data_IF_922874611812
#
_entry.id   IF_922874611812
#
_cell.length_a   1.000
_cell.length_b   1.000
_cell.length_c   1.000
_cell.angle_alpha   90.00
_cell.angle_beta   90.00
_cell.angle_gamma   90.00
#
_symmetry.space_group_name_H-M   'P 1'
#
loop_
_entity.id
_entity.type
_entity.pdbx_description
1 polymer ?
2 non-polymer ?
3 non-polymer ?
4 non-polymer ?
5 non-polymer ?
6 water ?
#
# COMPACT_ATOMS: atom_id res chain seq x y z
N UNK A 13 -19.89 2.98 17.57
CA UNK A 13 -19.54 1.57 17.46
C UNK A 13 -18.07 1.41 17.10
N UNK A 14 -17.45 0.35 17.63
CA UNK A 14 -16.05 0.08 17.37
C UNK A 14 -15.86 -0.61 16.03
N UNK A 15 -14.68 -0.43 15.45
CA UNK A 15 -14.37 -1.05 14.17
C UNK A 15 -14.21 -2.56 14.32
N UNK A 16 -14.78 -3.31 13.38
CA UNK A 16 -14.70 -4.76 13.35
C UNK A 16 -13.70 -5.16 12.27
N UNK A 17 -12.57 -5.75 12.63
CA UNK A 17 -11.56 -6.12 11.61
C UNK A 17 -12.11 -7.18 10.67
N UNK A 18 -11.96 -6.99 9.36
CA UNK A 18 -12.39 -8.01 8.40
C UNK A 18 -11.54 -9.27 8.55
N UNK A 19 -11.98 -10.39 7.97
CA UNK A 19 -11.16 -11.61 8.03
C UNK A 19 -9.83 -11.44 7.31
N UNK A 20 -8.88 -12.28 7.69
CA UNK A 20 -7.53 -12.20 7.15
C UNK A 20 -7.46 -12.82 5.76
N UNK A 21 -6.72 -12.16 4.86
CA UNK A 21 -6.47 -12.68 3.53
C UNK A 21 -5.43 -13.80 3.59
N UNK A 22 -5.33 -14.63 2.55
CA UNK A 22 -4.37 -15.74 2.58
C UNK A 22 -2.93 -15.26 2.61
N UNK A 23 -2.12 -15.97 3.39
CA UNK A 23 -0.68 -15.73 3.48
C UNK A 23 0.03 -16.98 2.97
N UNK A 24 1.00 -16.78 2.07
CA UNK A 24 1.75 -17.88 1.48
C UNK A 24 3.21 -17.77 1.86
N UNK A 25 3.81 -18.91 2.22
CA UNK A 25 5.22 -19.01 2.59
C UNK A 25 5.88 -20.01 1.66
N UNK A 26 6.21 -19.62 0.43
CA UNK A 26 6.77 -20.57 -0.52
C UNK A 26 8.18 -21.01 -0.15
N UNK A 27 8.50 -22.25 -0.50
CA UNK A 27 9.85 -22.76 -0.32
C UNK A 27 10.75 -22.23 -1.44
N UNK A 28 12.03 -22.60 -1.38
CA UNK A 28 12.96 -22.14 -2.40
C UNK A 28 12.61 -22.69 -3.78
N UNK A 29 11.93 -23.84 -3.84
CA UNK A 29 11.47 -24.37 -5.11
C UNK A 29 10.25 -23.62 -5.63
N UNK A 30 9.38 -23.16 -4.73
CA UNK A 30 8.18 -22.44 -5.14
C UNK A 30 8.46 -20.96 -5.38
N UNK A 31 9.43 -20.38 -4.66
CA UNK A 31 9.88 -19.00 -4.83
C UNK A 31 10.69 -18.80 -6.11
N UNK A 32 10.61 -19.81 -6.97
CA UNK A 32 11.39 -19.83 -8.21
C UNK A 32 11.07 -18.62 -9.09
N UNK A 33 9.83 -18.51 -9.54
CA UNK A 33 9.43 -17.48 -10.48
C UNK A 33 8.10 -16.92 -10.02
N UNK A 34 7.97 -15.59 -9.92
CA UNK A 34 6.70 -15.02 -9.40
C UNK A 34 5.48 -15.40 -10.22
N UNK A 35 5.54 -15.23 -11.55
CA UNK A 35 4.36 -15.47 -12.37
C UNK A 35 3.91 -16.92 -12.29
N UNK A 36 4.85 -17.86 -12.27
CA UNK A 36 4.48 -19.26 -12.09
C UNK A 36 3.81 -19.49 -10.74
N UNK A 37 4.35 -18.87 -9.68
CA UNK A 37 3.78 -19.06 -8.35
C UNK A 37 2.42 -18.38 -8.24
N UNK A 38 2.30 -17.16 -8.78
CA UNK A 38 1.03 -16.44 -8.71
C UNK A 38 -0.06 -17.18 -9.46
N UNK A 39 0.30 -17.81 -10.59
CA UNK A 39 -0.67 -18.61 -11.31
C UNK A 39 -1.15 -19.83 -10.54
N UNK A 40 -0.29 -20.40 -9.70
CA UNK A 40 -0.68 -21.60 -8.95
C UNK A 40 -1.56 -21.26 -7.76
N UNK A 41 -1.30 -20.13 -7.10
CA UNK A 41 -2.14 -19.72 -5.97
C UNK A 41 -3.40 -18.99 -6.40
N UNK A 42 -3.55 -18.71 -7.70
CA UNK A 42 -4.70 -17.95 -8.18
C UNK A 42 -6.05 -18.53 -7.79
N UNK A 43 -6.30 -19.84 -7.83
CA UNK A 43 -7.64 -20.34 -7.47
C UNK A 43 -8.13 -19.90 -6.10
N UNK A 44 -7.23 -19.62 -5.16
CA UNK A 44 -7.61 -19.13 -3.85
C UNK A 44 -7.48 -17.62 -3.72
N UNK A 45 -6.36 -17.06 -4.16
CA UNK A 45 -6.12 -15.63 -3.96
C UNK A 45 -7.06 -14.77 -4.78
N UNK A 46 -7.49 -15.25 -5.96
CA UNK A 46 -8.45 -14.50 -6.75
C UNK A 46 -9.81 -14.39 -6.06
N UNK A 47 -10.13 -15.33 -5.15
CA UNK A 47 -11.37 -15.27 -4.40
C UNK A 47 -11.31 -14.33 -3.21
N UNK A 48 -10.12 -13.80 -2.90
CA UNK A 48 -9.98 -12.82 -1.82
C UNK A 48 -9.50 -11.46 -2.30
N UNK A 49 -9.14 -11.32 -3.57
CA UNK A 49 -8.69 -10.03 -4.09
C UNK A 49 -7.24 -9.71 -3.84
N UNK A 50 -6.77 -9.90 -2.60
CA UNK A 50 -5.38 -9.63 -2.24
C UNK A 50 -4.83 -10.85 -1.52
N UNK A 51 -3.52 -10.98 -1.53
CA UNK A 51 -2.83 -12.01 -0.77
C UNK A 51 -1.45 -11.51 -0.40
N UNK A 52 -0.83 -12.19 0.56
CA UNK A 52 0.49 -11.84 1.07
C UNK A 52 1.45 -13.00 0.83
N UNK A 53 2.67 -12.66 0.41
CA UNK A 53 3.71 -13.65 0.12
C UNK A 53 4.92 -13.34 0.98
N UNK A 54 5.34 -14.30 1.80
CA UNK A 54 6.53 -14.16 2.62
C UNK A 54 7.67 -14.90 1.94
N UNK A 55 8.71 -14.21 1.48
CA UNK A 55 9.85 -14.90 0.86
C UNK A 55 10.56 -15.79 1.87
N UNK A 56 11.43 -16.70 1.41
CA UNK A 56 12.23 -17.49 2.35
C UNK A 56 13.04 -16.60 3.29
N UNK A 57 13.44 -17.15 4.44
CA UNK A 57 14.09 -16.33 5.46
C UNK A 57 15.36 -15.67 4.95
N UNK A 58 16.19 -16.42 4.22
CA UNK A 58 17.48 -15.90 3.79
C UNK A 58 17.41 -15.07 2.51
N UNK A 59 16.22 -14.77 2.01
CA UNK A 59 16.06 -13.87 0.86
C UNK A 59 15.88 -12.46 1.41
N UNK A 60 16.97 -11.70 1.50
CA UNK A 60 16.99 -10.38 2.09
C UNK A 60 17.67 -9.41 1.14
N UNK A 61 16.91 -8.75 0.26
CA UNK A 61 17.51 -7.80 -0.67
C UNK A 61 17.97 -6.55 0.05
N UNK A 62 19.17 -6.06 -0.24
CA UNK A 62 19.66 -4.85 0.42
C UNK A 62 19.02 -3.59 -0.18
N UNK A 63 18.80 -2.60 0.68
CA UNK A 63 18.19 -1.35 0.26
C UNK A 63 19.19 -0.55 -0.57
N UNK A 64 18.80 -0.21 -1.79
CA UNK A 64 19.71 0.38 -2.76
C UNK A 64 19.48 1.87 -3.00
N UNK A 65 18.47 2.47 -2.36
CA UNK A 65 18.23 3.89 -2.54
C UNK A 65 19.35 4.72 -1.91
N UNK A 66 19.79 5.74 -2.63
CA UNK A 66 20.78 6.68 -2.09
C UNK A 66 20.14 7.55 -1.03
N UNK A 67 20.23 7.13 0.23
CA UNK A 67 19.59 7.87 1.32
C UNK A 67 20.27 9.21 1.53
N UNK A 68 21.55 9.32 1.18
CA UNK A 68 22.27 10.58 1.32
C UNK A 68 21.75 11.66 0.38
N UNK A 69 20.99 11.29 -0.65
CA UNK A 69 20.46 12.24 -1.60
C UNK A 69 18.95 12.16 -1.77
N UNK A 70 18.27 11.30 -0.99
CA UNK A 70 16.82 11.11 -1.14
C UNK A 70 16.11 12.28 -0.47
N UNK A 71 15.64 13.22 -1.26
CA UNK A 71 14.88 14.36 -0.78
C UNK A 71 13.57 14.46 -1.55
N UNK A 72 12.49 14.77 -0.84
CA UNK A 72 11.18 14.81 -1.45
C UNK A 72 10.29 15.75 -0.65
N UNK A 73 9.23 16.23 -1.31
CA UNK A 73 8.23 17.08 -0.67
C UNK A 73 6.94 16.30 -0.51
N UNK A 74 6.60 15.83 0.69
CA UNK A 74 5.36 15.07 0.86
C UNK A 74 4.14 15.97 0.68
N UNK A 75 2.98 15.31 0.60
CA UNK A 75 1.72 16.01 0.47
C UNK A 75 0.91 15.86 1.76
N UNK A 76 0.04 16.84 2.01
CA UNK A 76 -0.77 16.89 3.22
C UNK A 76 -2.03 16.07 3.01
N UNK A 77 -2.45 15.34 4.04
CA UNK A 77 -3.66 14.54 4.00
C UNK A 77 -4.41 14.71 5.30
N UNK A 78 -5.67 15.14 5.23
CA UNK A 78 -6.55 15.24 6.38
C UNK A 78 -7.52 14.06 6.37
N UNK A 79 -7.62 13.36 7.49
CA UNK A 79 -8.31 12.08 7.52
C UNK A 79 -9.83 12.25 7.35
N UNK A 80 -10.40 13.30 7.91
CA UNK A 80 -11.84 13.54 7.83
C UNK A 80 -12.21 14.56 6.77
N UNK A 81 -11.51 14.55 5.63
CA UNK A 81 -11.77 15.54 4.59
C UNK A 81 -13.19 15.41 4.03
N UNK A 82 -13.67 14.18 3.85
CA UNK A 82 -15.00 14.01 3.29
C UNK A 82 -16.09 14.37 4.28
N UNK A 83 -15.86 14.14 5.57
CA UNK A 83 -16.84 14.53 6.58
C UNK A 83 -16.87 16.04 6.83
N UNK A 84 -15.84 16.77 6.39
CA UNK A 84 -15.84 18.21 6.57
C UNK A 84 -16.86 18.90 5.68
N UNK A 85 -17.06 18.37 4.47
CA UNK A 85 -18.06 18.92 3.55
C UNK A 85 -19.46 18.39 3.81
N UNK A 86 -19.65 17.56 4.83
CA UNK A 86 -20.96 16.99 5.13
C UNK A 86 -21.21 16.95 6.64
N UNK A 96 -6.16 26.68 5.24
CA UNK A 96 -5.64 25.92 4.09
C UNK A 96 -4.33 25.25 4.46
N UNK A 97 -4.28 23.93 4.30
CA UNK A 97 -3.11 23.12 4.65
C UNK A 97 -2.42 22.69 3.37
N UNK A 98 -1.24 23.27 3.11
CA UNK A 98 -0.47 22.93 1.92
C UNK A 98 0.70 22.02 2.27
N UNK A 100 3.95 22.57 2.14
CA UNK A 100 4.76 21.62 2.90
C UNK A 100 6.24 21.90 2.67
N UNK A 101 7.08 21.32 3.52
CA UNK A 101 8.52 21.48 3.43
C UNK A 101 9.17 20.24 2.82
N UNK A 102 10.39 20.43 2.32
CA UNK A 102 11.15 19.32 1.76
C UNK A 102 11.84 18.55 2.88
N UNK A 103 11.73 17.23 2.84
CA UNK A 103 12.32 16.36 3.83
C UNK A 103 13.39 15.47 3.20
N UNK A 104 14.29 14.98 4.03
CA UNK A 104 15.11 13.83 3.68
C UNK A 104 14.44 12.58 4.24
N UNK A 105 14.95 11.41 3.82
CA UNK A 105 14.39 10.16 4.32
C UNK A 105 14.52 10.07 5.84
N UNK A 106 15.63 10.59 6.38
CA UNK A 106 15.84 10.55 7.83
C UNK A 106 14.99 11.60 8.54
N UNK A 107 14.98 12.83 8.01
CA UNK A 107 14.21 13.90 8.65
C UNK A 107 12.72 13.60 8.61
N UNK A 108 12.23 12.98 7.53
CA UNK A 108 10.84 12.58 7.49
C UNK A 108 10.55 11.50 8.52
N UNK A 109 11.46 10.54 8.68
CA UNK A 109 11.26 9.49 9.66
C UNK A 109 11.21 10.03 11.08
N UNK A 110 12.04 11.02 11.39
CA UNK A 110 12.01 11.63 12.71
C UNK A 110 10.69 12.35 12.95
N UNK A 111 10.14 13.01 11.93
CA UNK A 111 8.83 13.62 12.05
C UNK A 111 7.75 12.56 12.22
N UNK A 112 7.84 11.47 11.46
CA UNK A 112 6.82 10.43 11.51
C UNK A 112 6.79 9.74 12.87
N UNK A 113 7.97 9.41 13.40
CA UNK A 113 8.02 8.77 14.72
C UNK A 113 7.55 9.71 15.81
N UNK A 114 7.95 10.98 15.74
CA UNK A 114 7.52 11.95 16.74
C UNK A 114 6.00 12.12 16.73
N UNK A 115 5.39 12.10 15.55
CA UNK A 115 3.93 12.22 15.49
C UNK A 115 3.25 11.03 16.16
N UNK A 116 3.66 9.82 15.80
CA UNK A 116 2.98 8.63 16.31
C UNK A 116 3.21 8.47 17.81
N UNK A 117 4.46 8.64 18.27
CA UNK A 117 4.74 8.50 19.69
C UNK A 117 3.98 9.54 20.51
N UNK A 118 3.83 10.75 19.96
CA UNK A 118 3.09 11.79 20.69
C UNK A 118 1.59 11.52 20.67
N UNK A 119 1.07 11.02 19.54
CA UNK A 119 -0.37 10.78 19.44
C UNK A 119 -0.82 9.69 20.41
N UNK A 120 -0.08 8.58 20.46
CA UNK A 120 -0.47 7.45 21.29
C UNK A 120 0.22 7.46 22.66
N UNK A 121 1.15 8.38 22.90
CA UNK A 121 1.82 8.52 24.20
C UNK A 121 2.56 7.25 24.59
N UNK A 122 3.30 6.68 23.64
CA UNK A 122 4.07 5.47 23.89
C UNK A 122 5.08 5.31 22.75
N UNK A 123 6.12 4.49 22.95
CA UNK A 123 7.05 4.22 21.85
C UNK A 123 6.30 3.65 20.65
N UNK A 124 6.77 4.03 19.46
CA UNK A 124 6.02 3.74 18.23
C UNK A 124 5.88 2.23 18.03
N UNK A 125 6.90 1.47 18.39
CA UNK A 125 6.86 0.02 18.21
C UNK A 125 6.00 -0.69 19.26
N UNK A 126 5.49 0.04 20.25
CA UNK A 126 4.62 -0.54 21.26
C UNK A 126 3.14 -0.37 20.95
N UNK A 127 2.79 0.44 19.96
CA UNK A 127 1.39 0.66 19.61
C UNK A 127 0.86 -0.56 18.86
N UNK A 128 -0.17 -1.24 19.37
CA UNK A 128 -0.69 -2.41 18.66
C UNK A 128 -1.32 -2.03 17.33
N UNK A 129 -1.17 -2.94 16.36
CA UNK A 129 -1.72 -2.68 15.02
C UNK A 129 -3.24 -2.56 15.04
N UNK A 130 -3.91 -3.32 15.90
CA UNK A 130 -5.36 -3.22 15.98
C UNK A 130 -5.81 -1.88 16.56
N UNK A 131 -4.98 -1.26 17.41
CA UNK A 131 -5.33 0.03 17.99
C UNK A 131 -5.23 1.14 16.94
N UNK A 132 -4.15 1.15 16.15
CA UNK A 132 -4.03 2.13 15.07
C UNK A 132 -5.17 1.97 14.08
N UNK A 133 -5.54 0.72 13.79
CA UNK A 133 -6.63 0.47 12.85
C UNK A 133 -7.95 1.03 13.37
N UNK A 134 -8.27 0.75 14.64
CA UNK A 134 -9.50 1.27 15.22
C UNK A 134 -9.49 2.79 15.29
N UNK A 135 -8.33 3.37 15.60
CA UNK A 135 -8.26 4.82 15.73
C UNK A 135 -8.30 5.50 14.36
N UNK A 136 -7.71 4.88 13.34
CA UNK A 136 -7.72 5.46 12.00
C UNK A 136 -9.15 5.66 11.50
N UNK A 137 -9.98 4.62 11.62
CA UNK A 137 -11.35 4.73 11.11
C UNK A 137 -12.21 5.62 11.98
N UNK A 138 -11.88 5.77 13.27
CA UNK A 138 -12.58 6.72 14.10
C UNK A 138 -12.29 8.14 13.65
N UNK A 139 -11.03 8.44 13.34
CA UNK A 139 -10.64 9.78 12.90
C UNK A 139 -11.23 10.11 11.53
N UNK A 140 -11.38 9.10 10.67
CA UNK A 140 -11.91 9.34 9.33
C UNK A 140 -13.34 9.88 9.41
N UNK A 141 -14.13 9.35 10.33
CA UNK A 141 -15.53 9.75 10.48
C UNK A 141 -15.74 10.79 11.59
N UNK A 142 -14.67 11.22 12.25
CA UNK A 142 -14.81 12.17 13.35
C UNK A 142 -14.87 13.60 12.82
N UNK A 143 -15.90 14.34 13.24
CA UNK A 143 -16.02 15.75 12.88
C UNK A 143 -15.53 16.68 13.98
N UNK A 144 -15.25 16.16 15.17
CA UNK A 144 -14.79 16.96 16.30
C UNK A 144 -13.29 16.94 16.48
N UNK A 145 -12.56 16.25 15.61
CA UNK A 145 -11.10 16.17 15.72
C UNK A 145 -10.52 16.05 14.32
N UNK A 146 -9.62 16.97 13.97
CA UNK A 146 -9.00 17.02 12.65
C UNK A 146 -7.53 16.67 12.79
N UNK A 147 -7.13 15.55 12.19
CA UNK A 147 -5.76 15.07 12.21
C UNK A 147 -5.17 15.23 10.82
N UNK A 148 -3.97 15.81 10.75
CA UNK A 148 -3.28 16.07 9.50
C UNK A 148 -2.01 15.22 9.47
N UNK A 149 -1.79 14.52 8.36
CA UNK A 149 -0.60 13.70 8.16
C UNK A 149 -0.01 14.01 6.79
N UNK A 150 1.20 13.48 6.55
CA UNK A 150 1.93 13.69 5.31
C UNK A 150 2.43 12.36 4.79
N UNK A 151 2.64 12.28 3.48
CA UNK A 151 3.17 11.06 2.90
C UNK A 151 3.80 11.36 1.54
N UNK A 152 4.70 10.48 1.13
CA UNK A 152 5.34 10.59 -0.16
C UNK A 152 4.75 9.60 -1.14
N UNK A 153 4.11 10.12 -2.18
CA UNK A 153 3.55 9.30 -3.25
C UNK A 153 3.82 9.98 -4.58
N UNK A 154 3.52 9.27 -5.67
CA UNK A 154 3.87 9.69 -7.03
C UNK A 154 5.38 9.87 -7.15
N UNK A 155 6.14 9.01 -6.48
CA UNK A 155 7.59 9.03 -6.48
C UNK A 155 8.07 7.93 -7.42
N UNK A 156 8.55 8.31 -8.59
CA UNK A 156 9.02 7.35 -9.57
C UNK A 156 10.43 6.89 -9.25
N UNK A 157 10.68 5.59 -9.40
CA UNK A 157 12.02 5.06 -9.22
C UNK A 157 12.99 5.54 -10.28
N UNK A 158 12.49 6.08 -11.39
CA UNK A 158 13.37 6.59 -12.42
C UNK A 158 14.00 7.93 -12.01
N UNK A 159 13.31 8.70 -11.17
CA UNK A 159 13.82 9.97 -10.70
C UNK A 159 14.57 9.87 -9.37
N UNK A 160 14.19 8.91 -8.53
CA UNK A 160 14.75 8.79 -7.19
C UNK A 160 15.59 7.55 -6.98
N UNK A 161 15.50 6.57 -7.88
CA UNK A 161 16.20 5.32 -7.69
C UNK A 161 15.32 4.27 -7.06
N UNK A 162 15.56 3.01 -7.43
CA UNK A 162 14.77 1.91 -6.92
C UNK A 162 15.30 1.45 -5.56
N UNK A 163 14.41 0.82 -4.78
CA UNK A 163 14.84 0.23 -3.52
C UNK A 163 15.60 -1.07 -3.73
N UNK A 164 15.36 -1.74 -4.84
CA UNK A 164 16.08 -2.95 -5.19
C UNK A 164 17.38 -2.58 -5.93
N UNK A 165 18.41 -3.42 -5.82
CA UNK A 165 19.60 -3.21 -6.64
C UNK A 165 19.31 -3.49 -8.10
N UNK A 166 19.87 -2.65 -8.98
CA UNK A 166 19.67 -2.78 -10.42
C UNK A 166 20.99 -2.51 -11.14
N UNK A 167 21.11 -3.05 -12.34
CA UNK A 167 22.20 -2.73 -13.25
C UNK A 167 21.73 -1.55 -14.10
N UNK A 168 22.03 -0.34 -13.65
CA UNK A 168 21.45 0.88 -14.21
C UNK A 168 22.41 1.72 -15.03
N UNK A 169 23.72 1.66 -14.73
CA UNK A 169 24.64 2.59 -15.33
C UNK A 169 24.77 3.88 -14.56
N UNK A 170 24.35 3.90 -13.28
CA UNK A 170 24.46 5.09 -12.46
C UNK A 170 24.64 4.74 -10.98
N UNK A 171 24.98 3.49 -10.66
CA UNK A 171 25.22 3.04 -9.29
C UNK A 171 25.93 1.70 -9.36
N UNK A 172 26.72 1.42 -8.33
CA UNK A 172 27.52 0.20 -8.28
C UNK A 172 26.85 -0.83 -7.37
N UNK A 173 26.76 -2.06 -7.85
CA UNK A 173 26.25 -3.19 -7.06
C UNK A 173 27.42 -4.09 -6.73
N UNK A 174 27.38 -4.68 -5.53
CA UNK A 174 28.42 -5.60 -5.07
C UNK A 174 28.10 -7.02 -5.51
N UNK A 175 29.09 -7.92 -5.46
CA UNK A 175 28.79 -9.33 -5.80
C UNK A 175 27.64 -9.92 -4.98
N UNK A 176 27.54 -9.55 -3.70
CA UNK A 176 26.44 -10.03 -2.87
C UNK A 176 25.10 -9.48 -3.31
N UNK A 177 25.08 -8.35 -4.01
CA UNK A 177 23.84 -7.74 -4.48
C UNK A 177 23.37 -8.27 -5.82
N UNK A 178 24.21 -9.05 -6.53
CA UNK A 178 23.89 -9.41 -7.90
C UNK A 178 22.69 -10.36 -7.97
N UNK A 179 22.58 -11.29 -7.01
CA UNK A 179 21.47 -12.24 -7.06
C UNK A 179 20.13 -11.55 -6.92
N UNK A 180 20.08 -10.41 -6.24
CA UNK A 180 18.84 -9.66 -6.08
C UNK A 180 18.58 -8.71 -7.25
N UNK A 181 19.63 -8.25 -7.93
CA UNK A 181 19.43 -7.44 -9.12
C UNK A 181 18.86 -8.27 -10.26
N UNK A 182 19.17 -9.56 -10.30
CA UNK A 182 18.71 -10.45 -11.36
C UNK A 182 17.53 -11.31 -10.95
N UNK A 183 17.06 -11.20 -9.71
CA UNK A 183 15.97 -12.03 -9.23
C UNK A 183 14.65 -11.65 -9.91
N UNK A 184 13.81 -12.66 -10.13
CA UNK A 184 12.49 -12.42 -10.68
C UNK A 184 11.56 -11.68 -9.76
N UNK A 185 11.84 -11.68 -8.45
CA UNK A 185 11.04 -10.94 -7.49
C UNK A 185 11.51 -9.50 -7.30
N UNK A 186 12.60 -9.12 -7.95
CA UNK A 186 12.95 -7.70 -8.09
C UNK A 186 11.89 -7.05 -8.97
N UNK A 187 11.17 -6.06 -8.41
CA UNK A 187 10.06 -5.47 -9.12
C UNK A 187 10.48 -4.79 -10.42
N UNK A 188 11.76 -4.45 -10.57
CA UNK A 188 12.23 -3.92 -11.84
C UNK A 188 12.28 -4.98 -12.93
N UNK A 189 12.22 -6.26 -12.55
CA UNK A 189 12.28 -7.36 -13.51
C UNK A 189 10.91 -7.96 -13.81
N UNK A 190 9.83 -7.29 -13.41
CA UNK A 190 8.50 -7.79 -13.71
C UNK A 190 8.09 -7.36 -15.12
N UNK A 191 7.33 -8.19 -15.84
CA UNK A 191 6.86 -7.79 -17.17
C UNK A 191 5.75 -6.74 -17.06
N UNK A 192 5.87 -5.68 -17.86
CA UNK A 192 4.94 -4.56 -17.76
C UNK A 192 4.37 -4.21 -19.12
N UNK A 193 4.61 -5.07 -20.11
CA UNK A 193 4.15 -4.83 -21.48
C UNK A 193 3.00 -5.78 -21.79
N UNK A 194 1.84 -5.20 -22.10
CA UNK A 194 0.67 -5.99 -22.48
C UNK A 194 0.60 -6.14 -24.01
N UNK A 195 0.12 -7.30 -24.44
CA UNK A 195 0.06 -7.59 -25.87
C UNK A 195 -0.98 -6.69 -26.56
N UNK A 196 -0.69 -6.31 -27.78
CA UNK A 196 -1.58 -5.46 -28.57
C UNK A 196 -1.57 -5.85 -30.05
N UNK A 209 7.29 1.69 -18.30
CA UNK A 209 6.73 1.51 -16.96
C UNK A 209 7.81 1.13 -15.96
N UNK A 210 7.83 1.83 -14.83
CA UNK A 210 8.84 1.61 -13.79
C UNK A 210 8.12 1.50 -12.45
N UNK A 211 8.77 0.90 -11.46
CA UNK A 211 8.17 0.85 -10.11
C UNK A 211 8.07 2.23 -9.50
N UNK A 212 7.06 2.40 -8.66
CA UNK A 212 6.83 3.64 -7.92
C UNK A 212 7.12 3.41 -6.44
N UNK A 213 7.40 4.51 -5.74
CA UNK A 213 7.81 4.47 -4.35
C UNK A 213 6.76 5.10 -3.45
N UNK A 214 6.67 4.60 -2.22
CA UNK A 214 5.71 5.09 -1.23
C UNK A 214 6.42 5.28 0.09
N UNK A 215 6.41 6.50 0.61
CA UNK A 215 6.99 6.82 1.92
C UNK A 215 5.82 7.15 2.85
N UNK A 216 5.52 6.25 3.76
CA UNK A 216 4.36 6.43 4.62
C UNK A 216 4.68 6.82 6.05
N UNK A 217 3.69 7.39 6.73
CA UNK A 217 3.73 7.59 8.17
C UNK A 217 2.39 7.11 8.75
N UNK A 218 2.29 7.14 10.07
CA UNK A 218 1.08 6.67 10.73
C UNK A 218 -0.13 7.44 10.25
N UNK A 219 -1.15 6.71 9.80
CA UNK A 219 -2.46 7.16 9.33
C UNK A 219 -2.45 7.59 7.87
N UNK A 220 -1.29 7.74 7.23
CA UNK A 220 -1.27 8.02 5.79
C UNK A 220 -1.94 6.87 5.05
N UNK A 221 -2.84 7.21 4.12
CA UNK A 221 -3.76 6.21 3.60
C UNK A 221 -4.02 6.42 2.12
N UNK A 222 -4.56 5.38 1.49
CA UNK A 222 -5.01 5.39 0.10
C UNK A 222 -6.39 4.78 0.03
N UNK A 223 -7.27 5.39 -0.75
CA UNK A 223 -8.68 5.00 -0.78
C UNK A 223 -8.91 3.89 -1.80
N UNK A 224 -10.16 3.42 -1.87
CA UNK A 224 -10.51 2.28 -2.70
C UNK A 224 -10.27 2.59 -4.18
N UNK A 225 -9.60 1.66 -4.87
CA UNK A 225 -9.30 1.85 -6.27
C UNK A 225 -8.95 0.49 -6.89
N UNK A 226 -9.01 0.45 -8.22
CA UNK A 226 -8.45 -0.65 -9.00
C UNK A 226 -7.36 -0.07 -9.88
N UNK A 227 -6.56 -0.95 -10.46
CA UNK A 227 -5.46 -0.52 -11.30
C UNK A 227 -5.94 -0.21 -12.72
N UNK A 228 -5.17 0.61 -13.42
CA UNK A 228 -5.44 0.86 -14.83
C UNK A 228 -5.37 -0.46 -15.60
N UNK A 229 -6.28 -0.62 -16.56
CA UNK A 229 -6.40 -1.82 -17.38
C UNK A 229 -6.72 -3.06 -16.56
N UNK A 230 -7.23 -2.87 -15.34
CA UNK A 230 -7.54 -3.98 -14.43
C UNK A 230 -6.33 -4.89 -14.24
N UNK A 231 -5.14 -4.30 -14.19
CA UNK A 231 -3.94 -5.12 -14.17
C UNK A 231 -3.62 -5.61 -12.76
N UNK A 232 -2.73 -6.60 -12.69
CA UNK A 232 -2.17 -7.01 -11.42
C UNK A 232 -1.33 -5.88 -10.82
N UNK A 233 -1.08 -5.98 -9.53
CA UNK A 233 -0.12 -5.09 -8.88
C UNK A 233 0.57 -5.87 -7.77
N UNK A 234 1.87 -5.65 -7.61
CA UNK A 234 2.65 -6.28 -6.57
C UNK A 234 3.38 -5.19 -5.80
N UNK A 235 3.40 -5.32 -4.48
CA UNK A 235 3.96 -4.31 -3.59
C UNK A 235 4.93 -4.99 -2.63
N UNK A 236 6.13 -4.42 -2.50
CA UNK A 236 7.13 -4.91 -1.58
C UNK A 236 7.42 -3.83 -0.54
N UNK A 237 7.38 -4.21 0.74
CA UNK A 237 7.70 -3.30 1.83
C UNK A 237 9.17 -3.50 2.19
N UNK A 238 10.01 -2.54 1.79
CA UNK A 238 11.44 -2.66 2.01
C UNK A 238 11.78 -2.67 3.50
N UNK A 239 11.23 -1.71 4.25
CA UNK A 239 11.47 -1.63 5.68
C UNK A 239 10.43 -0.74 6.31
N UNK A 240 10.40 -0.74 7.64
CA UNK A 240 9.55 0.15 8.41
C UNK A 240 8.41 -0.59 9.09
N UNK A 241 7.47 0.20 9.60
CA UNK A 241 6.30 -0.32 10.29
C UNK A 241 5.28 -0.84 9.28
N UNK A 242 4.36 -1.71 9.71
CA UNK A 242 3.52 -2.42 8.73
C UNK A 242 2.61 -1.50 7.94
N UNK A 243 2.11 -2.05 6.82
CA UNK A 243 1.13 -1.40 5.96
C UNK A 243 -0.13 -2.25 5.97
N UNK A 244 -1.24 -1.68 6.42
CA UNK A 244 -2.48 -2.41 6.56
C UNK A 244 -3.28 -2.31 5.25
N UNK A 245 -3.69 -3.47 4.74
CA UNK A 245 -4.42 -3.55 3.48
C UNK A 245 -5.85 -4.01 3.71
N UNK A 246 -6.74 -3.57 2.82
CA UNK A 246 -8.08 -4.13 2.69
C UNK A 246 -8.31 -4.47 1.23
N UNK A 247 -8.84 -5.66 0.97
CA UNK A 247 -9.03 -6.11 -0.40
C UNK A 247 -10.41 -6.69 -0.61
N UNK A 248 -10.87 -6.57 -1.85
CA UNK A 248 -12.18 -7.08 -2.25
C UNK A 248 -12.01 -7.91 -3.52
N UNK A 249 -12.53 -9.14 -3.57
CA UNK A 249 -12.37 -9.94 -4.79
C UNK A 249 -13.07 -9.32 -5.98
N UNK A 250 -12.60 -9.70 -7.17
CA UNK A 250 -13.09 -9.07 -8.39
C UNK A 250 -14.56 -9.40 -8.66
N UNK A 251 -15.06 -10.53 -8.15
CA UNK A 251 -16.45 -10.88 -8.43
C UNK A 251 -17.42 -9.96 -7.73
N UNK A 252 -16.96 -9.20 -6.73
CA UNK A 252 -17.79 -8.24 -6.02
C UNK A 252 -17.50 -6.80 -6.41
N UNK A 253 -16.80 -6.59 -7.53
CA UNK A 253 -16.44 -5.23 -7.93
C UNK A 253 -17.67 -4.39 -8.19
N UNK A 254 -18.65 -4.93 -8.92
CA UNK A 254 -19.86 -4.16 -9.23
C UNK A 254 -20.66 -3.86 -7.98
N UNK A 255 -20.66 -4.78 -7.00
CA UNK A 255 -21.41 -4.54 -5.77
C UNK A 255 -20.78 -3.42 -4.95
N UNK A 256 -19.44 -3.38 -4.89
CA UNK A 256 -18.78 -2.28 -4.22
C UNK A 256 -19.09 -0.95 -4.88
N UNK A 257 -19.00 -0.90 -6.22
CA UNK A 257 -19.28 0.34 -6.93
C UNK A 257 -20.73 0.78 -6.71
N UNK A 258 -21.65 -0.18 -6.59
CA UNK A 258 -23.05 0.18 -6.34
C UNK A 258 -23.22 0.75 -4.93
N UNK A 259 -22.58 0.13 -3.94
CA UNK A 259 -22.62 0.67 -2.58
C UNK A 259 -21.96 2.04 -2.54
N UNK A 260 -20.84 2.20 -3.25
CA UNK A 260 -20.15 3.48 -3.29
C UNK A 260 -21.04 4.57 -3.89
N UNK A 261 -21.71 4.25 -5.00
CA UNK A 261 -22.57 5.24 -5.65
C UNK A 261 -23.76 5.60 -4.78
N UNK A 262 -24.24 4.66 -3.96
CA UNK A 262 -25.41 4.92 -3.13
C UNK A 262 -25.09 5.80 -1.91
N UNK A 263 -23.83 5.84 -1.49
CA UNK A 263 -23.45 6.58 -0.30
C UNK A 263 -22.48 7.73 -0.56
N UNK A 264 -21.93 7.84 -1.76
CA UNK A 264 -21.03 8.95 -2.06
C UNK A 264 -21.83 10.24 -2.19
N UNK A 265 -21.20 11.39 -1.96
CA UNK A 265 -21.90 12.67 -2.16
C UNK A 265 -22.39 12.81 -3.58
N UNK A 266 -23.50 13.55 -3.73
CA UNK A 266 -24.10 13.72 -5.05
C UNK A 266 -23.16 14.45 -6.01
N UNK A 267 -22.32 15.34 -5.48
CA UNK A 267 -21.40 16.09 -6.34
C UNK A 267 -20.28 15.23 -6.90
N UNK A 268 -20.02 14.07 -6.29
CA UNK A 268 -18.94 13.19 -6.74
C UNK A 268 -19.45 11.89 -7.36
N UNK A 269 -20.76 11.62 -7.28
CA UNK A 269 -21.26 10.36 -7.82
C UNK A 269 -21.20 10.32 -9.34
N UNK A 270 -21.44 11.44 -10.00
CA UNK A 270 -21.45 11.52 -11.44
C UNK A 270 -20.07 11.62 -12.06
N UNK A 271 -19.01 11.70 -11.25
CA UNK A 271 -17.67 11.85 -11.78
C UNK A 271 -17.16 10.53 -12.37
N UNK A 272 -16.30 10.60 -13.38
CA UNK A 272 -15.68 9.38 -13.91
C UNK A 272 -14.89 8.66 -12.82
N UNK A 273 -14.75 7.34 -12.98
CA UNK A 273 -14.12 6.54 -11.95
C UNK A 273 -12.66 6.92 -11.74
N UNK A 274 -11.97 7.33 -12.80
CA UNK A 274 -10.57 7.74 -12.65
C UNK A 274 -10.45 8.92 -11.69
N UNK A 275 -11.37 9.87 -11.76
CA UNK A 275 -11.37 11.00 -10.84
C UNK A 275 -12.04 10.64 -9.52
N UNK A 276 -13.13 9.87 -9.57
CA UNK A 276 -13.84 9.48 -8.35
C UNK A 276 -12.94 8.67 -7.43
N UNK A 277 -12.01 7.88 -7.98
CA UNK A 277 -11.14 7.02 -7.18
C UNK A 277 -10.15 7.84 -6.36
N UNK A 278 -10.21 9.15 -6.48
CA UNK A 278 -9.38 10.03 -5.67
C UNK A 278 -10.00 10.39 -4.33
N UNK A 279 -11.28 10.06 -4.12
CA UNK A 279 -11.98 10.41 -2.89
C UNK A 279 -12.91 9.28 -2.46
N UNK A 280 -12.59 8.05 -2.87
CA UNK A 280 -13.45 6.90 -2.55
C UNK A 280 -12.99 6.22 -1.26
N UNK A 281 -12.96 6.99 -0.18
CA UNK A 281 -12.67 6.44 1.13
C UNK A 281 -13.97 5.96 1.76
N UNK A 282 -13.94 4.75 2.32
CA UNK A 282 -15.14 4.17 2.92
C UNK A 282 -14.72 3.12 3.94
N UNK A 283 -15.34 3.18 5.12
CA UNK A 283 -15.08 2.19 6.16
C UNK A 283 -15.40 0.80 5.63
N UNK A 284 -14.51 -0.18 5.81
CA UNK A 284 -14.81 -1.54 5.30
C UNK A 284 -16.04 -2.16 5.91
N UNK A 285 -16.39 -1.82 7.16
CA UNK A 285 -17.60 -2.38 7.76
C UNK A 285 -18.85 -1.94 7.02
N UNK A 286 -18.83 -0.75 6.41
CA UNK A 286 -19.96 -0.30 5.60
C UNK A 286 -20.15 -1.22 4.41
N UNK A 287 -19.05 -1.59 3.74
CA UNK A 287 -19.14 -2.51 2.61
C UNK A 287 -19.59 -3.90 3.06
N UNK A 288 -19.05 -4.38 4.19
CA UNK A 288 -19.41 -5.69 4.69
C UNK A 288 -20.88 -5.77 5.10
N UNK A 289 -21.44 -4.67 5.62
CA UNK A 289 -22.85 -4.65 5.99
C UNK A 289 -23.76 -4.73 4.76
N UNK A 290 -23.25 -4.42 3.57
CA UNK A 290 -24.01 -4.50 2.34
C UNK A 290 -23.66 -5.73 1.51
N UNK A 291 -23.06 -6.74 2.12
CA UNK A 291 -22.77 -7.98 1.44
C UNK A 291 -21.46 -8.03 0.68
N UNK A 292 -20.64 -6.99 0.75
CA UNK A 292 -19.36 -6.97 0.05
C UNK A 292 -18.31 -7.71 0.88
N UNK A 293 -17.71 -8.77 0.35
CA UNK A 293 -16.65 -9.46 1.11
C UNK A 293 -15.37 -8.64 1.12
N UNK A 294 -14.82 -8.45 2.32
CA UNK A 294 -13.59 -7.69 2.51
C UNK A 294 -12.61 -8.53 3.31
N UNK A 295 -11.35 -8.50 2.89
CA UNK A 295 -10.27 -9.17 3.60
C UNK A 295 -9.17 -8.15 3.94
N UNK A 296 -8.43 -8.43 5.02
CA UNK A 296 -7.40 -7.53 5.51
C UNK A 296 -6.09 -8.27 5.65
N UNK A 297 -5.02 -7.50 5.85
CA UNK A 297 -3.72 -8.06 6.20
C UNK A 297 -2.80 -6.94 6.66
N UNK A 298 -1.84 -7.29 7.51
CA UNK A 298 -0.76 -6.40 7.90
C UNK A 298 0.49 -6.82 7.12
N UNK A 299 0.86 -6.02 6.13
CA UNK A 299 2.08 -6.26 5.37
C UNK A 299 3.28 -5.75 6.16
N UNK A 300 4.15 -6.67 6.57
CA UNK A 300 5.32 -6.33 7.36
C UNK A 300 6.55 -6.20 6.46
N UNK A 301 7.64 -5.73 7.07
CA UNK A 301 8.87 -5.49 6.32
C UNK A 301 9.39 -6.78 5.70
N UNK A 302 9.73 -6.71 4.42
CA UNK A 302 10.23 -7.86 3.69
C UNK A 302 9.17 -8.76 3.08
N UNK A 303 7.91 -8.31 3.05
CA UNK A 303 6.81 -9.13 2.55
C UNK A 303 6.17 -8.48 1.33
N UNK A 304 5.67 -9.34 0.44
CA UNK A 304 4.98 -8.94 -0.77
C UNK A 304 3.47 -8.99 -0.57
N UNK A 305 2.78 -8.06 -1.21
CA UNK A 305 1.32 -8.10 -1.34
C UNK A 305 0.99 -8.04 -2.83
N UNK A 306 0.09 -8.92 -3.26
CA UNK A 306 -0.32 -9.00 -4.66
C UNK A 306 -1.82 -8.71 -4.73
N UNK A 307 -2.19 -7.82 -5.65
CA UNK A 307 -3.60 -7.53 -5.92
C UNK A 307 -3.96 -8.07 -7.30
N UNK A 308 -5.10 -8.73 -7.39
CA UNK A 308 -5.52 -9.43 -8.60
C UNK A 308 -6.35 -8.50 -9.47
N UNK A 309 -6.55 -8.87 -10.75
CA UNK A 309 -7.28 -7.98 -11.67
C UNK A 309 -8.64 -7.58 -11.15
N UNK A 310 -8.89 -6.26 -11.15
CA UNK A 310 -10.16 -5.66 -10.74
C UNK A 310 -10.49 -5.92 -9.27
N UNK A 311 -9.49 -6.18 -8.45
CA UNK A 311 -9.68 -6.33 -7.01
C UNK A 311 -9.51 -4.96 -6.37
N UNK A 312 -10.62 -4.37 -5.93
CA UNK A 312 -10.56 -3.09 -5.24
C UNK A 312 -9.76 -3.23 -3.95
N UNK A 313 -8.95 -2.23 -3.64
CA UNK A 313 -8.16 -2.28 -2.42
C UNK A 313 -7.88 -0.87 -1.91
N UNK A 314 -7.61 -0.79 -0.61
CA UNK A 314 -7.30 0.45 0.08
C UNK A 314 -6.47 0.09 1.32
N UNK A 315 -6.07 1.11 2.07
CA UNK A 315 -5.36 0.84 3.31
C UNK A 315 -4.70 2.08 3.86
N UNK A 316 -3.86 1.84 4.86
CA UNK A 316 -3.15 2.89 5.57
C UNK A 316 -1.87 2.31 6.16
N UNK A 317 -0.94 3.19 6.50
CA UNK A 317 0.34 2.79 7.06
C UNK A 317 0.32 2.90 8.59
N UNK A 318 0.88 1.89 9.25
CA UNK A 318 0.97 1.90 10.70
C UNK A 318 2.04 2.87 11.22
N UNK A 319 3.00 3.23 10.38
CA UNK A 319 4.06 4.13 10.81
C UNK A 319 5.02 4.39 9.68
N UNK A 320 6.21 4.86 10.05
CA UNK A 320 7.25 5.17 9.08
C UNK A 320 7.67 3.90 8.33
N UNK A 321 7.50 3.91 7.01
CA UNK A 321 7.89 2.76 6.21
C UNK A 321 8.18 3.20 4.79
N UNK A 322 8.68 2.25 3.99
CA UNK A 322 9.10 2.51 2.62
C UNK A 322 8.68 1.32 1.76
N UNK A 323 7.85 1.57 0.76
CA UNK A 323 7.33 0.52 -0.10
C UNK A 323 7.63 0.84 -1.56
N UNK A 324 7.56 -0.21 -2.39
CA UNK A 324 7.78 -0.11 -3.82
C UNK A 324 6.79 -1.02 -4.53
N UNK A 325 6.22 -0.54 -5.63
CA UNK A 325 5.14 -1.27 -6.29
C UNK A 325 5.19 -1.02 -7.79
N UNK A 326 4.60 -1.97 -8.54
CA UNK A 326 4.52 -1.85 -9.98
C UNK A 326 3.32 -2.67 -10.44
N UNK A 327 2.73 -2.27 -11.57
CA UNK A 327 1.67 -3.03 -12.20
C UNK A 327 2.28 -3.95 -13.25
N UNK A 328 1.96 -5.23 -13.17
CA UNK A 328 2.46 -6.22 -14.13
C UNK A 328 1.29 -6.94 -14.78
N UNK A 329 1.61 -7.70 -15.82
CA UNK A 329 0.59 -8.38 -16.62
C UNK A 329 0.99 -9.82 -16.84
N UNK A 330 -0.02 -10.68 -16.97
CA UNK A 330 0.19 -12.11 -17.18
C UNK A 330 0.04 -12.48 -18.65
#
# INVERSE_FOLDING_TARGET
HNMAGVGPGGYAAEFVPPPECPVFEPSWEEFTDPLSFIGRIRPLAEKTGICKIRPPKDWQPPFACEVKSFRFTPRVQRLNELEAMTRVRPREAFGFEQAVREYTLQSFGEMADNFKSDYFNMPVHMVPTELVEKEFWRLVSSIEEDVIVEYGADISSKDFGSGFPVKDGRRKILPEEEEYALSGWNLNNMPVLEQSVLAHINVDISGMKVPWLYVGMCFSSFCWHIEDHWSYSINYLHWGEPKTWYGVPSHAAEQLEEVMRELAPELFESQPDLLHQLVTIMNPNVLMEHGVPVYRTNQCAGEFVVTFPRAYHSGFNQGYNFAEAVNFCT
#
